data_IF_208633243650
#
_entry.id   IF_208633243650
#
_cell.length_a   1.000
_cell.length_b   1.000
_cell.length_c   1.000
_cell.angle_alpha   90.00
_cell.angle_beta   90.00
_cell.angle_gamma   90.00
#
_symmetry.space_group_name_H-M   'P 1'
#
loop_
_entity.id
_entity.type
_entity.pdbx_description
1 polymer ?
#
# COMPACT_ATOMS: atom_id res chain seq x y z
N UNK A 1 -14.19 18.01 -2.20
CA UNK A 1 -14.18 19.04 -3.09
C UNK A 1 -12.22 19.18 -3.34
N UNK A 2 -11.74 18.46 -4.15
CA UNK A 2 -10.74 18.58 -4.73
C UNK A 2 -9.99 19.02 -5.86
N UNK A 3 -10.80 19.85 -6.61
CA UNK A 3 -10.62 20.42 -7.52
C UNK A 3 -9.37 21.42 -8.21
N UNK A 4 -9.89 22.77 -6.90
CA UNK A 4 -9.35 23.79 -6.54
C UNK A 4 -7.49 23.80 -6.55
N UNK A 5 -6.62 22.97 -6.50
CA UNK A 5 -5.04 22.97 -6.26
C UNK A 5 -4.49 22.55 -7.49
N UNK A 6 -4.87 23.07 -8.35
CA UNK A 6 -3.86 22.85 -9.94
C UNK A 6 -3.98 24.40 -10.90
N UNK A 7 -5.07 25.37 -9.96
CA UNK A 7 -4.89 26.54 -10.62
C UNK A 7 -4.22 27.38 -10.04
N UNK A 8 -3.20 28.00 -10.17
CA UNK A 8 -2.48 29.44 -10.29
C UNK A 8 -0.66 28.92 -10.01
N UNK A 9 -0.38 29.18 -11.55
CA UNK A 9 0.99 30.23 -11.27
C UNK A 9 1.37 30.27 -12.62
N UNK A 10 1.65 31.59 -13.52
CA UNK A 10 1.78 31.59 -14.71
C UNK A 10 3.36 32.25 -14.53
N UNK A 11 3.82 31.84 -15.52
CA UNK A 11 5.32 32.71 -15.15
C UNK A 11 6.37 31.55 -16.38
N UNK A 12 7.28 32.31 -17.02
CA UNK A 12 7.92 31.68 -18.21
C UNK A 12 9.14 30.45 -17.77
N UNK A 13 8.68 28.72 -17.76
CA UNK A 13 9.83 28.17 -17.63
C UNK A 13 9.41 26.84 -17.96
N UNK A 14 7.88 26.59 -18.54
CA UNK A 14 6.80 25.84 -18.72
C UNK A 14 6.94 24.48 -19.29
N UNK A 15 8.30 24.38 -20.07
CA UNK A 15 8.41 23.51 -21.18
C UNK A 15 8.94 22.09 -20.59
N UNK A 16 10.24 22.06 -19.81
CA UNK A 16 11.19 20.89 -19.70
C UNK A 16 10.12 20.25 -18.30
N UNK A 17 9.77 20.77 -17.32
CA UNK A 17 9.30 20.22 -16.12
C UNK A 17 7.67 19.99 -16.52
N UNK A 18 7.08 20.12 -17.54
CA UNK A 18 5.74 19.45 -17.73
C UNK A 18 6.16 18.07 -18.61
N UNK A 19 7.04 17.88 -19.54
CA UNK A 19 7.59 16.95 -20.00
C UNK A 19 8.22 16.10 -19.44
N UNK A 20 8.83 16.23 -18.45
CA UNK A 20 9.28 15.39 -17.12
C UNK A 20 8.33 15.07 -16.17
N UNK A 21 7.60 15.63 -15.70
CA UNK A 21 6.07 15.37 -15.11
C UNK A 21 5.08 14.21 -15.72
N UNK A 22 4.92 14.51 -17.38
CA UNK A 22 4.61 13.76 -18.12
C UNK A 22 5.07 12.33 -18.18
N UNK A 23 6.13 12.32 -18.61
CA UNK A 23 6.76 11.12 -18.57
C UNK A 23 7.32 10.50 -17.04
N UNK A 24 7.35 10.94 -15.87
CA UNK A 24 7.06 10.29 -14.49
C UNK A 24 5.28 9.62 -14.14
N UNK A 25 4.84 10.56 -14.99
CA UNK A 25 3.36 10.03 -14.69
C UNK A 25 2.98 8.52 -15.47
N UNK A 26 3.16 8.68 -16.92
CA UNK A 26 2.77 7.38 -17.59
C UNK A 26 4.33 6.37 -16.83
N UNK A 27 5.74 6.25 -16.53
CA UNK A 27 6.41 5.74 -15.77
C UNK A 27 5.52 5.17 -14.48
N UNK A 28 5.19 5.60 -13.67
CA UNK A 28 4.49 5.30 -13.23
C UNK A 28 2.86 4.51 -12.79
N UNK A 29 2.42 5.08 -13.96
CA UNK A 29 1.03 4.28 -14.39
C UNK A 29 1.69 3.05 -14.91
N UNK A 30 2.65 2.77 -15.61
CA UNK A 30 3.28 1.59 -16.14
C UNK A 30 3.51 0.87 -14.66
N UNK A 31 3.55 0.72 -13.21
CA UNK A 31 3.44 0.58 -12.35
C UNK A 31 2.38 -0.20 -12.15
N UNK A 32 1.28 -0.08 -12.74
CA UNK A 32 -0.24 -0.34 -12.54
C UNK A 32 -0.42 -1.61 -13.17
N UNK A 33 -1.32 -2.35 -13.98
CA UNK A 33 -1.81 -3.32 -14.54
C UNK A 33 -3.15 -2.59 -15.33
N UNK A 34 -3.73 -1.15 -14.36
CA UNK A 34 -4.37 -0.42 -14.76
C UNK A 34 -4.66 0.15 -14.01
N UNK A 35 -5.13 1.78 -14.27
CA UNK A 35 -5.03 2.77 -13.57
C UNK A 35 -6.56 3.71 -14.55
N UNK A 36 -7.45 4.25 -13.02
CA UNK A 36 -8.00 5.22 -13.74
C UNK A 36 -7.63 6.34 -14.18
N UNK A 37 -7.24 6.98 -12.78
CA UNK A 37 -5.98 7.88 -12.93
C UNK A 37 -4.87 8.06 -12.33
N UNK A 38 -4.00 8.55 -13.49
CA UNK A 38 -1.80 8.94 -12.57
C UNK A 38 -1.16 9.89 -12.96
N UNK A 39 -1.71 10.94 -12.49
CA UNK A 39 -0.93 12.15 -12.52
C UNK A 39 0.32 12.58 -11.14
N UNK A 40 1.41 12.73 -12.38
CA UNK A 40 2.45 13.18 -11.43
C UNK A 40 3.07 14.67 -11.59
N UNK A 41 3.57 15.73 -11.11
CA UNK A 41 3.84 17.03 -10.90
C UNK A 41 5.09 16.72 -10.71
N UNK A 42 6.59 17.37 -11.17
CA UNK A 42 7.67 17.44 -10.84
C UNK A 42 7.50 19.43 -10.85
N UNK A 43 8.21 19.91 -9.88
CA UNK A 43 9.01 20.78 -9.53
C UNK A 43 10.34 20.99 -9.68
N UNK A 44 11.21 22.12 -10.55
CA UNK A 44 12.43 22.28 -10.66
C UNK A 44 12.86 23.30 -10.66
N UNK A 45 13.41 24.55 -10.20
CA UNK A 45 13.30 25.76 -10.58
C UNK A 45 14.78 26.30 -9.95
N UNK A 46 15.49 26.00 -11.13
CA UNK A 46 15.76 26.24 -12.57
C UNK A 46 15.70 24.57 -13.07
N UNK A 47 15.00 24.82 -14.24
CA UNK A 47 14.86 23.21 -14.88
C UNK A 47 16.27 22.15 -14.97
N UNK A 48 17.17 23.58 -15.04
CA UNK A 48 18.31 22.67 -15.06
C UNK A 48 18.94 21.65 -13.86
N UNK A 49 18.40 21.62 -12.86
CA UNK A 49 18.44 21.19 -11.75
C UNK A 49 17.85 19.72 -12.07
N UNK A 50 17.02 19.44 -12.39
CA UNK A 50 16.81 17.69 -12.79
C UNK A 50 17.77 17.23 -13.68
N UNK A 51 18.78 17.56 -14.58
CA UNK A 51 19.91 17.10 -14.67
C UNK A 51 20.90 17.05 -14.04
N UNK A 52 21.34 17.79 -12.91
CA UNK A 52 21.86 17.29 -11.88
C UNK A 52 21.14 16.34 -10.75
N UNK A 53 19.74 15.81 -11.22
CA UNK A 53 19.45 14.50 -10.11
C UNK A 53 18.49 15.15 -9.01
N UNK A 54 18.39 16.28 -9.06
CA UNK A 54 17.50 17.23 -7.92
C UNK A 54 16.09 18.16 -8.63
N UNK A 55 15.13 17.82 -7.41
CA UNK A 55 13.79 18.53 -7.54
C UNK A 55 13.60 19.22 -6.54
N UNK A 56 12.98 20.44 -6.28
CA UNK A 56 11.89 21.09 -5.41
C UNK A 56 10.72 20.41 -4.91
N UNK A 57 10.24 19.30 -5.51
CA UNK A 57 9.00 18.67 -5.30
C UNK A 57 8.57 17.80 -5.76
N UNK A 58 8.04 16.62 -5.53
CA UNK A 58 6.97 16.28 -6.73
C UNK A 58 5.21 15.89 -6.05
N UNK A 59 4.35 15.55 -6.88
CA UNK A 59 3.32 15.45 -6.33
C UNK A 59 2.97 13.62 -6.71
N UNK A 60 2.07 13.47 -6.51
CA UNK A 60 1.00 12.00 -7.23
C UNK A 60 -0.26 12.36 -6.93
N UNK A 61 -1.03 11.98 -7.55
CA UNK A 61 -2.47 11.71 -7.55
C UNK A 61 -2.65 10.27 -8.28
N UNK A 62 -3.38 9.45 -7.51
CA UNK A 62 -3.64 8.35 -8.37
C UNK A 62 -4.94 7.61 -7.89
N UNK A 63 -5.85 7.34 -8.91
CA UNK A 63 -7.22 6.84 -8.28
C UNK A 63 -7.08 5.04 -9.72
N UNK A 64 -8.24 4.13 -8.86
CA UNK A 64 -8.35 3.19 -9.00
C UNK A 64 -7.20 2.37 -9.98
N UNK A 65 -6.50 2.15 -8.73
CA UNK A 65 -5.14 1.72 -9.24
C UNK A 65 -5.06 0.11 -9.11
N UNK A 66 -5.05 -0.92 -9.95
CA UNK A 66 -4.70 -2.10 -10.06
C UNK A 66 -3.55 -2.47 -10.41
N UNK A 67 -2.45 -2.60 -9.18
CA UNK A 67 -1.49 -3.60 -9.14
C UNK A 67 -1.43 -5.34 -9.91
N UNK A 68 -0.42 -5.54 -10.70
CA UNK A 68 -0.02 -6.87 -11.52
C UNK A 68 -0.71 -7.77 -10.26
N UNK A 69 -0.02 -7.91 -9.19
CA UNK A 69 -0.54 -9.08 -8.21
C UNK A 69 -2.25 -9.08 -8.03
N UNK A 70 -2.95 -8.26 -8.29
CA UNK A 70 -4.06 -8.05 -7.85
C UNK A 70 -4.49 -7.11 -7.22
N UNK A 71 -4.25 -6.43 -6.24
CA UNK A 71 -4.24 -5.24 -5.28
C UNK A 71 -5.12 -4.27 -5.79
N UNK A 72 -6.38 -3.79 -5.72
CA UNK A 72 -6.19 -2.12 -6.11
C UNK A 72 -6.24 -1.71 -4.51
N UNK A 73 -5.89 -0.05 -5.19
CA UNK A 73 -5.67 1.17 -4.55
C UNK A 73 -6.90 2.01 -4.96
N UNK A 74 -7.81 2.66 -4.42
CA UNK A 74 -8.62 3.52 -4.50
C UNK A 74 -8.34 4.85 -4.79
N UNK A 75 -7.71 5.63 -3.99
CA UNK A 75 -6.85 6.64 -4.37
C UNK A 75 -5.32 6.06 -3.71
N UNK A 76 -4.25 7.19 -4.18
CA UNK A 76 -3.09 7.26 -3.47
C UNK A 76 -2.92 9.25 -4.23
N UNK A 77 -2.41 9.27 -3.10
CA UNK A 77 -1.75 10.93 -3.02
C UNK A 77 -0.38 10.58 -2.19
N UNK A 78 0.58 11.23 -2.65
CA UNK A 78 1.84 11.17 -2.46
C UNK A 78 2.78 12.76 -2.55
N UNK A 79 2.80 13.19 -2.03
CA UNK A 79 3.83 14.78 -2.23
C UNK A 79 5.00 14.74 -1.11
N UNK A 80 6.02 15.16 -1.83
CA UNK A 80 7.60 15.02 -1.63
C UNK A 80 7.96 16.29 -1.41
N UNK A 81 8.59 17.13 -0.73
CA UNK A 81 9.39 18.12 -0.59
C UNK A 81 10.99 17.63 -1.64
N UNK A 82 11.66 18.73 -1.16
CA UNK A 82 13.01 18.58 -2.24
C UNK A 82 13.67 17.16 -2.07
N UNK A 83 13.78 16.36 -3.03
CA UNK A 83 14.90 15.29 -3.37
C UNK A 83 16.16 15.81 -4.52
N UNK A 84 16.90 14.85 -3.64
CA UNK A 84 18.42 15.19 -4.27
C UNK A 84 19.25 14.14 -4.46
N UNK A 85 19.52 13.51 -5.51
CA UNK A 85 19.88 12.23 -5.77
C UNK A 85 21.18 12.31 -6.16
N UNK A 86 22.23 11.34 -5.24
CA UNK A 86 23.72 11.34 -5.97
C UNK A 86 23.99 10.60 -7.46
N UNK A 87 23.87 11.07 -8.31
CA UNK A 87 24.31 10.03 -10.08
C UNK A 87 25.06 9.52 -9.56
N UNK A 88 26.48 9.33 -8.91
CA UNK A 88 27.63 9.19 -9.34
C UNK A 88 26.88 7.70 -8.62
N UNK A 89 26.36 7.40 -7.55
CA UNK A 89 25.76 5.87 -6.84
C UNK A 89 25.29 5.41 -8.14
N UNK A 90 24.05 6.48 -8.26
CA UNK A 90 23.35 5.36 -9.45
C UNK A 90 24.40 4.60 -10.59
N UNK A 91 25.49 5.20 -11.09
CA UNK A 91 26.18 4.24 -11.58
C UNK A 91 27.00 3.03 -11.13
N UNK A 92 27.01 2.68 -9.97
CA UNK A 92 27.17 1.78 -9.15
C UNK A 92 25.95 1.20 -8.70
N UNK A 93 24.92 1.29 -9.25
CA UNK A 93 23.37 0.86 -9.25
C UNK A 93 22.50 0.80 -7.65
N UNK A 94 23.35 2.02 -7.17
CA UNK A 94 23.03 2.66 -5.94
C UNK A 94 21.98 3.94 -5.91
N UNK A 95 20.83 4.25 -4.97
CA UNK A 95 19.69 4.92 -5.39
C UNK A 95 20.46 5.96 -3.54
N UNK A 96 21.03 6.81 -3.60
CA UNK A 96 21.50 7.70 -2.50
C UNK A 96 20.73 9.18 -2.64
N UNK A 97 20.43 9.77 -1.78
CA UNK A 97 20.00 10.70 -1.60
C UNK A 97 20.74 11.31 -1.02
N UNK A 98 21.29 12.59 -1.50
CA UNK A 98 22.40 13.88 -0.55
C UNK A 98 21.60 14.60 0.70
N UNK A 99 20.70 14.58 0.64
CA UNK A 99 19.85 15.48 1.44
C UNK A 99 18.70 14.36 2.14
N UNK A 100 18.10 14.31 3.66
CA UNK A 100 17.03 14.22 3.83
C UNK A 100 15.58 14.60 3.18
N UNK A 101 14.87 14.10 2.52
CA UNK A 101 13.63 14.38 2.10
C UNK A 101 12.33 14.18 3.18
N UNK A 102 11.41 14.85 3.20
CA UNK A 102 9.80 14.85 3.70
C UNK A 102 9.23 14.53 2.48
N UNK A 103 8.40 13.40 3.44
CA UNK A 103 6.83 12.64 2.53
C UNK A 103 6.12 12.73 3.11
N UNK A 104 4.49 12.97 2.67
CA UNK A 104 3.32 12.64 2.82
C UNK A 104 2.30 11.87 2.02
N UNK A 105 2.02 10.56 2.72
CA UNK A 105 1.16 9.49 1.49
C UNK A 105 -0.36 9.76 2.62
N UNK A 106 -1.07 8.86 0.93
CA UNK A 106 -2.15 9.23 1.63
C UNK A 106 -2.88 7.59 0.92
N UNK A 107 -3.18 6.85 1.45
CA UNK A 107 -3.82 5.55 0.78
C UNK A 107 -5.08 5.16 1.20
N UNK A 108 -6.36 5.21 0.55
CA UNK A 108 -6.87 4.54 0.37
C UNK A 108 -7.68 3.25 -0.22
N UNK A 109 -8.14 2.27 0.60
CA UNK A 109 -8.84 0.82 0.24
C UNK A 109 -10.03 0.87 0.58
N UNK A 110 -10.78 0.36 0.04
CA UNK A 110 -12.09 0.48 0.13
C UNK A 110 -12.84 -1.18 0.25
N UNK A 111 -13.49 -1.34 1.30
CA UNK A 111 -13.99 -2.69 1.54
C UNK A 111 -13.71 -3.83 0.66
N UNK A 112 -14.20 -3.08 -0.76
CA UNK A 112 -14.70 -4.48 -1.90
C UNK A 112 -13.36 -4.84 -2.10
N UNK A 113 -12.48 -3.41 -2.61
CA UNK A 113 -10.87 -4.21 -2.96
C UNK A 113 -10.10 -4.63 -1.78
N UNK A 114 -10.39 -4.45 -0.40
CA UNK A 114 -9.59 -5.63 -0.10
C UNK A 114 -10.23 -7.00 0.29
N UNK A 115 -11.37 -7.30 0.29
CA UNK A 115 -11.88 -8.70 -0.06
C UNK A 115 -11.68 -9.02 -1.15
N UNK A 116 -12.08 -8.56 -2.29
CA UNK A 116 -10.66 -9.51 -3.71
C UNK A 116 -9.41 -9.17 -3.75
N UNK A 117 -8.81 -8.38 -2.72
CA UNK A 117 -7.02 -8.35 -3.16
C UNK A 117 -6.87 -9.69 -2.20
N UNK A 118 -7.43 -9.99 -0.93
CA UNK A 118 -7.12 -11.18 0.06
C UNK A 118 -7.52 -12.72 -0.54
N UNK A 119 -8.72 -12.32 -1.60
CA UNK A 119 -8.47 -13.89 -2.50
C UNK A 119 -7.40 -13.97 -3.87
N UNK A 120 -6.72 -12.95 -4.13
CA UNK A 120 -5.67 -12.85 -4.76
C UNK A 120 -4.74 -13.83 -5.15
N UNK A 121 -4.19 -14.40 -6.14
CA UNK A 121 -3.25 -15.55 -5.85
C UNK A 121 -1.94 -15.26 -4.97
N UNK A 122 -1.59 -13.91 -5.44
CA UNK A 122 -0.69 -13.42 -4.56
C UNK A 122 -0.78 -12.86 -3.07
N UNK A 123 -2.11 -12.40 -2.27
CA UNK A 123 -2.38 -12.62 -1.28
C UNK A 123 -1.87 -13.58 -0.71
N UNK A 124 -2.67 -14.56 -1.19
CA UNK A 124 -3.25 -16.21 -0.97
C UNK A 124 -1.38 -16.51 0.09
N UNK A 125 -1.10 -16.82 -1.52
CA UNK A 125 0.26 -17.01 -1.64
C UNK A 125 1.17 -16.48 -0.39
N UNK A 126 1.05 -15.07 0.15
CA UNK A 126 1.63 -14.75 1.13
C UNK A 126 1.16 -15.44 2.60
N UNK A 127 -0.02 -15.10 2.65
CA UNK A 127 -0.98 -16.16 3.80
C UNK A 127 -0.35 -17.39 3.64
N UNK A 128 -0.24 -18.32 2.76
CA UNK A 128 0.55 -19.32 3.14
C UNK A 128 1.45 -19.77 3.95
N UNK A 129 2.22 -18.54 3.74
CA UNK A 129 3.57 -18.62 4.63
C UNK A 129 3.43 -18.32 6.28
N UNK A 130 1.88 -18.24 6.54
CA UNK A 130 1.37 -18.43 8.10
C UNK A 130 1.23 -20.17 8.51
N UNK A 131 2.20 -20.53 9.57
CA UNK A 131 2.20 -21.70 10.11
C UNK A 131 1.12 -21.68 11.05
N UNK A 132 0.37 -22.55 11.37
CA UNK A 132 -0.26 -22.93 12.71
C UNK A 132 0.06 -24.26 13.15
N UNK A 133 0.64 -24.61 14.22
CA UNK A 133 1.14 -26.12 14.68
C UNK A 133 2.19 -26.49 13.78
N UNK A 134 3.04 -25.86 13.00
CA UNK A 134 4.37 -26.22 12.21
C UNK A 134 3.38 -26.76 10.71
N UNK A 135 1.99 -26.28 10.29
CA UNK A 135 1.39 -26.53 9.02
C UNK A 135 1.10 -25.24 8.25
N UNK A 136 1.08 -25.42 7.13
CA UNK A 136 0.93 -24.32 6.21
C UNK A 136 -1.13 -23.84 6.47
N UNK A 137 -1.14 -22.90 6.05
CA UNK A 137 -2.93 -22.22 6.03
C UNK A 137 -3.05 -22.07 4.92
N UNK A 138 -3.78 -23.04 4.02
CA UNK A 138 -5.05 -22.64 2.79
C UNK A 138 -5.83 -21.89 3.41
N UNK A 139 -5.90 -20.21 3.13
CA UNK A 139 -6.96 -19.35 2.94
C UNK A 139 -7.53 -19.26 1.95
N UNK A 140 -9.34 -19.56 1.99
CA UNK A 140 -10.54 -19.10 0.94
C UNK A 140 -11.31 -18.82 1.24
N UNK A 141 -12.30 -17.81 0.43
CA UNK A 141 -13.21 -17.22 0.50
C UNK A 141 -13.50 -16.27 1.39
N UNK A 142 -12.19 -15.47 1.54
CA UNK A 142 -11.87 -14.08 2.92
C UNK A 142 -13.03 -13.23 2.35
N UNK A 143 -13.66 -12.74 3.32
CA UNK A 143 -14.72 -11.65 3.26
C UNK A 143 -13.89 -10.54 4.54
N UNK A 144 -13.57 -9.74 4.08
CA UNK A 144 -13.37 -8.39 5.10
C UNK A 144 -14.59 -7.36 4.86
N UNK A 145 -14.68 -6.84 5.85
CA UNK A 145 -15.67 -5.90 6.70
C UNK A 145 -15.26 -4.87 7.24
N UNK A 146 -15.83 -3.87 7.24
CA UNK A 146 -15.82 -2.77 8.61
C UNK A 146 -16.74 -2.18 9.06
N UNK A 147 -16.87 -2.62 10.31
CA UNK A 147 -17.79 -1.69 11.11
C UNK A 147 -17.46 -0.24 11.94
N UNK A 148 -19.22 0.51 12.07
CA UNK A 148 -18.96 1.92 12.36
C UNK A 148 -18.58 2.52 13.66
N UNK A 149 -17.66 1.71 14.56
CA UNK A 149 -16.61 1.55 15.45
C UNK A 149 -15.38 1.61 15.09
N UNK A 150 -15.09 1.78 13.31
CA UNK A 150 -13.96 1.45 12.71
C UNK A 150 -13.25 0.15 13.03
N UNK A 151 -14.13 -0.90 13.47
CA UNK A 151 -13.43 -2.33 13.53
C UNK A 151 -13.29 -2.66 12.45
N UNK A 152 -12.27 -3.52 12.01
CA UNK A 152 -12.15 -4.76 11.09
C UNK A 152 -12.50 -5.88 11.34
N UNK A 153 -13.30 -6.77 10.53
CA UNK A 153 -13.36 -7.83 10.87
C UNK A 153 -13.46 -8.35 9.41
N UNK A 154 -12.56 -9.65 9.49
CA UNK A 154 -11.77 -10.87 8.42
C UNK A 154 -12.89 -12.24 8.66
N UNK A 155 -13.38 -12.68 7.99
CA UNK A 155 -14.09 -14.58 7.64
C UNK A 155 -13.33 -14.71 6.60
N UNK A 156 -13.01 -16.33 6.96
CA UNK A 156 -12.24 -17.13 5.69
C UNK A 156 -12.38 -18.09 6.27
N UNK A 157 -12.82 -19.17 5.54
CA UNK A 157 -12.12 -20.83 5.41
C UNK A 157 -10.56 -20.69 5.35
N UNK A 158 -10.32 -21.23 6.21
CA UNK A 158 -8.76 -22.22 6.34
C UNK A 158 -8.78 -23.46 6.77
N UNK A 159 -7.86 -24.04 5.33
CA UNK A 159 -7.33 -25.30 5.58
C UNK A 159 -6.38 -25.45 6.55
N UNK A 160 -5.94 -25.94 7.31
CA UNK A 160 -4.85 -26.66 8.27
C UNK A 160 -3.62 -27.80 7.36
N UNK A 161 -2.83 -27.49 6.79
CA UNK A 161 -2.45 -28.57 6.30
C UNK A 161 -2.72 -29.19 4.67
N UNK A 162 -2.56 -30.56 5.31
CA UNK A 162 -3.48 -31.67 4.14
C UNK A 162 -4.92 -31.71 4.66
N UNK A 163 -5.45 -30.94 5.62
CA UNK A 163 -7.08 -31.06 5.92
C UNK A 163 -7.87 -31.19 4.80
N UNK A 164 -8.74 -31.49 4.44
CA UNK A 164 -10.30 -31.28 3.20
C UNK A 164 -10.93 -30.74 3.87
N UNK A 165 -11.29 -30.33 5.67
CA UNK A 165 -12.35 -30.02 6.54
C UNK A 165 -11.52 -28.56 6.49
N UNK A 166 -12.69 -27.20 6.12
CA UNK A 166 -11.60 -25.85 6.49
C UNK A 166 -12.22 -25.70 8.30
N UNK A 167 -11.40 -24.87 8.80
CA UNK A 167 -11.98 -24.14 10.27
C UNK A 167 -12.32 -22.59 9.52
N UNK A 168 -13.76 -22.52 9.81
CA UNK A 168 -14.19 -21.21 9.77
C UNK A 168 -14.05 -20.13 11.12
N UNK A 169 -12.79 -19.63 10.28
CA UNK A 169 -12.67 -17.90 11.20
C UNK A 169 -13.58 -17.03 10.93
N UNK A 170 -13.65 -16.00 12.17
CA UNK A 170 -14.39 -14.91 12.37
C UNK A 170 -13.85 -14.21 13.29
N UNK A 171 -12.59 -13.00 13.03
CA UNK A 171 -11.65 -11.91 13.33
C UNK A 171 -12.50 -10.68 13.66
N UNK A 172 -12.50 -10.12 14.37
CA UNK A 172 -12.67 -8.74 14.77
C UNK A 172 -12.04 -7.67 15.59
N UNK A 173 -11.67 -7.05 15.07
CA UNK A 173 -9.81 -6.03 15.56
C UNK A 173 -10.23 -4.78 15.52
N UNK A 174 -9.69 -3.55 16.41
CA UNK A 174 -9.47 -2.33 15.61
C UNK A 174 -7.95 -2.22 15.47
N UNK A 175 -7.57 -1.22 14.44
CA UNK A 175 -6.48 -0.83 13.93
C UNK A 175 -5.60 0.01 14.98
N UNK A 176 -4.31 0.32 15.37
CA UNK A 176 -3.51 0.94 15.82
C UNK A 176 -2.40 1.46 15.06
N UNK A 177 -1.98 2.55 14.65
CA UNK A 177 -0.34 2.73 14.17
C UNK A 177 0.32 2.92 15.98
N UNK A 178 1.22 2.51 16.03
CA UNK A 178 2.18 2.12 16.55
C UNK A 178 3.42 3.49 16.13
N UNK A 179 4.09 4.24 17.01
CA UNK A 179 5.58 4.85 16.98
C UNK A 179 5.33 5.40 15.33
N UNK A 180 4.11 5.57 15.16
CA UNK A 180 3.89 6.12 13.69
C UNK A 180 5.08 4.84 12.29
N UNK A 181 5.37 4.15 13.06
CA UNK A 181 6.15 2.75 11.70
C UNK A 181 5.58 1.38 11.82
N UNK A 182 4.45 1.55 13.30
CA UNK A 182 3.85 -0.22 13.07
C UNK A 182 2.61 -0.41 13.20
N UNK A 183 2.20 -1.08 12.30
CA UNK A 183 0.49 -1.25 12.23
C UNK A 183 -0.14 -2.42 13.44
N UNK A 184 -1.00 -1.95 14.52
CA UNK A 184 -1.04 -3.42 14.99
C UNK A 184 -2.73 -3.59 14.85
N UNK A 185 -3.19 -5.00 15.35
CA UNK A 185 -4.70 -5.41 15.05
C UNK A 185 -4.19 -5.29 16.75
N UNK A 186 -5.81 -4.89 17.71
CA UNK A 186 -5.44 -4.72 18.67
C UNK A 186 -7.19 -4.79 19.22
N UNK A 187 -7.50 -5.05 20.52
CA UNK A 187 -8.88 -5.20 20.78
C UNK A 187 -9.88 -6.39 20.01
N UNK A 188 -8.70 -7.04 20.09
CA UNK A 188 -9.09 -8.69 19.27
C UNK A 188 -9.94 -9.58 19.85
N UNK A 189 -11.45 -9.33 18.66
CA UNK A 189 -12.13 -10.88 19.59
C UNK A 189 -12.24 -11.59 18.51
N UNK A 190 -12.55 -13.03 19.08
CA UNK A 190 -12.71 -14.55 18.17
C UNK A 190 -13.75 -15.21 18.17
N UNK A 191 -14.78 -14.76 16.85
CA UNK A 191 -15.90 -15.83 16.95
C UNK A 191 -15.00 -17.74 16.39
N UNK A 192 -17.02 -18.73 16.61
CA UNK A 192 -16.49 -19.84 16.25
C UNK A 192 -15.97 -20.89 17.78
N UNK A 193 -15.60 -21.67 17.19
CA UNK A 193 -15.23 -22.90 18.27
C UNK A 193 -13.85 -22.34 18.99
N UNK A 194 -13.99 -23.29 19.75
CA UNK A 194 -12.12 -23.05 20.26
C UNK A 194 -10.96 -23.24 19.83
N UNK A 195 -11.15 -24.10 18.14
CA UNK A 195 -10.16 -24.60 17.46
C UNK A 195 -10.30 -23.23 16.38
N UNK A 196 -11.28 -22.80 16.29
CA UNK A 196 -11.15 -21.23 15.25
C UNK A 196 -10.68 -20.33 16.27
N UNK A 197 -10.41 -20.04 17.08
CA UNK A 197 -10.76 -19.07 18.33
C UNK A 197 -9.03 -19.45 18.31
N UNK A 198 -8.08 -19.92 18.84
CA UNK A 198 -6.89 -20.62 18.38
C UNK A 198 -6.64 -20.27 17.40
N UNK A 199 -6.65 -20.68 16.43
CA UNK A 199 -6.19 -20.37 14.98
C UNK A 199 -5.83 -19.02 14.38
N UNK A 200 -7.75 -18.46 14.74
CA UNK A 200 -7.50 -16.77 15.01
C UNK A 200 -6.55 -15.96 15.45
N UNK A 201 -6.21 -16.38 16.69
CA UNK A 201 -4.70 -15.96 17.72
C UNK A 201 -3.57 -15.86 16.99
N UNK A 202 -3.60 -16.85 16.65
CA UNK A 202 -2.17 -17.30 15.73
C UNK A 202 -1.75 -16.76 14.91
N UNK A 203 -3.11 -16.37 14.04
CA UNK A 203 -3.15 -15.60 12.47
C UNK A 203 -2.92 -13.88 13.08
N UNK A 204 -3.16 -13.81 14.29
CA UNK A 204 -3.30 -12.27 14.61
C UNK A 204 -1.91 -11.97 15.17
N UNK A 205 -1.19 -12.95 15.84
CA UNK A 205 -0.08 -12.61 16.32
C UNK A 205 1.11 -12.65 15.11
N UNK A 206 0.89 -13.72 13.97
CA UNK A 206 1.78 -13.46 12.86
C UNK A 206 1.58 -12.33 11.87
N UNK A 207 0.37 -11.51 11.92
CA UNK A 207 0.27 -10.83 11.13
C UNK A 207 1.09 -9.75 11.48
N UNK A 208 0.47 -9.24 12.80
CA UNK A 208 0.77 -7.97 14.21
C UNK A 208 2.76 -8.16 13.92
N UNK A 209 3.46 -9.50 13.99
CA UNK A 209 4.97 -9.38 13.44
C UNK A 209 5.26 -9.10 12.55
N UNK A 210 4.49 -8.80 11.52
CA UNK A 210 4.43 -9.04 10.17
C UNK A 210 4.81 -6.94 9.75
N UNK A 211 3.67 -6.89 10.89
CA UNK A 211 3.60 -5.54 10.64
C UNK A 211 4.58 -4.65 11.32
N UNK A 212 5.41 -5.50 12.18
CA UNK A 212 6.45 -4.08 12.74
C UNK A 212 7.68 -4.00 11.42
N UNK A 213 7.15 -2.75 11.12
CA UNK A 213 7.81 -1.98 10.02
C UNK A 213 9.50 -1.18 10.82
#
# INVERSE_FOLDING_TARGET
MVAALFSSTSGQGQSGDRLVSKVAGAAIAALFKKSEKAEANIRAEPVAKLLQGSIDGFDFIGKGMLMYNGLRIEVMELYLQAVSIDFGAVFAGQVKLRQPTQASMRVVLSQSDLTTSFNTPFVVEKLQRLKYQDESLRFQNTEISFGADKSIRLKSEIFVGNSTEPVNIDITAQLQVEERRKIQFVSVTYGGDEQAADLGKAIIDHVNNLLDL
#
